data_IF_344205147167
#
_entry.id   IF_344205147167
#
_cell.length_a   1.000
_cell.length_b   1.000
_cell.length_c   1.000
_cell.angle_alpha   90.00
_cell.angle_beta   90.00
_cell.angle_gamma   90.00
#
_symmetry.space_group_name_H-M   'P 1'
#
loop_
_entity.id
_entity.type
_entity.pdbx_description
1 polymer ?
#
# COMPACT_ATOMS: atom_id res chain seq x y z
N UNK A 1 0.82 16.68 -9.42
CA UNK A 1 -0.69 16.04 -8.64
C UNK A 1 0.10 15.76 -7.63
N UNK A 2 -1.00 16.57 -6.79
CA UNK A 2 -0.24 15.53 -5.02
C UNK A 2 -1.03 14.17 -5.00
N UNK A 3 -0.40 14.25 -3.69
CA UNK A 3 -0.47 12.20 -3.56
C UNK A 3 -1.93 12.37 -3.02
N UNK A 4 -2.09 13.38 -2.50
CA UNK A 4 -3.91 13.15 -1.80
C UNK A 4 -5.14 13.05 -3.69
N UNK A 5 -4.52 13.74 -4.04
CA UNK A 5 -5.08 14.01 -5.64
C UNK A 5 -4.81 12.12 -6.26
N UNK A 6 -3.96 12.12 -6.26
CA UNK A 6 -3.06 10.40 -6.81
C UNK A 6 -4.75 9.45 -5.86
N UNK A 7 -4.46 9.84 -4.48
CA UNK A 7 -5.46 8.70 -3.61
C UNK A 7 -6.53 8.74 -4.54
N UNK A 8 -7.35 9.97 -4.32
CA UNK A 8 -8.30 10.30 -4.44
C UNK A 8 -8.95 9.42 -6.10
N UNK A 9 -7.78 9.64 -7.05
CA UNK A 9 -7.92 8.68 -8.79
C UNK A 9 -7.89 7.37 -8.57
N UNK A 10 -7.27 6.79 -7.11
CA UNK A 10 -6.95 5.54 -7.21
C UNK A 10 -8.33 4.85 -6.64
N UNK A 11 -8.75 5.77 -5.37
CA UNK A 11 -10.46 5.34 -4.99
C UNK A 11 -11.04 5.11 -6.06
N UNK A 12 -11.17 5.80 -6.85
CA UNK A 12 -12.09 5.98 -7.63
C UNK A 12 -11.80 5.02 -9.03
N UNK A 13 -10.72 4.63 -8.93
CA UNK A 13 -10.49 3.17 -9.95
C UNK A 13 -11.00 2.26 -9.28
N UNK A 14 -10.38 1.89 -7.90
CA UNK A 14 -10.84 0.71 -7.50
C UNK A 14 -12.59 0.38 -6.70
N UNK A 15 -13.28 1.67 -7.15
CA UNK A 15 -14.55 1.54 -7.04
C UNK A 15 -15.43 1.40 -8.58
N UNK A 16 -14.97 2.05 -9.27
CA UNK A 16 -15.16 1.75 -10.27
C UNK A 16 -14.98 0.35 -11.10
N UNK A 17 -14.23 -0.13 -10.31
CA UNK A 17 -13.93 -1.97 -11.09
C UNK A 17 -14.61 -2.45 -9.89
N UNK A 18 -15.25 -2.20 -9.35
CA UNK A 18 -16.10 -3.13 -7.84
C UNK A 18 -14.79 -4.14 -7.03
N UNK A 19 -13.65 -3.48 -6.77
CA UNK A 19 -12.91 -4.32 -6.56
C UNK A 19 -12.99 -4.15 -5.09
N UNK A 20 -12.95 -5.22 -4.04
CA UNK A 20 -13.05 -5.27 -1.93
C UNK A 20 -12.65 -3.74 -1.97
N UNK A 21 -13.28 -3.45 -0.88
CA UNK A 21 -13.51 -2.23 -0.29
C UNK A 21 -11.86 -2.23 0.81
N UNK A 22 -11.40 -1.18 0.28
CA UNK A 22 -9.96 -1.00 1.42
C UNK A 22 -10.06 -0.44 2.55
N UNK A 23 -9.18 -0.84 3.57
CA UNK A 23 -9.47 0.34 4.61
C UNK A 23 -8.12 1.36 4.25
N UNK A 24 -8.00 2.89 4.65
CA UNK A 24 -7.85 3.78 4.22
C UNK A 24 -6.80 3.98 5.91
N UNK A 25 -5.08 4.46 5.68
CA UNK A 25 -4.59 5.06 6.30
C UNK A 25 -4.66 3.88 7.31
N UNK A 26 -4.55 2.76 7.39
CA UNK A 26 -4.55 1.55 8.11
C UNK A 26 -3.14 0.89 8.60
N UNK A 27 -2.97 1.38 10.14
CA UNK A 27 -2.24 1.20 11.05
C UNK A 27 -2.32 -0.45 11.50
N UNK A 28 -0.81 -1.06 10.57
CA UNK A 28 -0.61 -2.35 10.10
C UNK A 28 0.32 -2.69 11.80
N UNK A 29 1.11 -1.92 12.65
CA UNK A 29 1.87 -2.58 13.94
C UNK A 29 1.84 -1.03 15.21
N UNK A 30 1.84 -2.13 15.81
CA UNK A 30 1.29 -1.36 17.57
C UNK A 30 2.79 -1.35 18.01
N UNK A 31 3.67 -0.95 18.60
CA UNK A 31 2.80 0.46 19.38
C UNK A 31 3.65 1.67 18.32
N UNK A 32 4.09 1.47 17.05
CA UNK A 32 4.30 2.14 16.42
C UNK A 32 3.29 2.12 15.44
N UNK A 33 2.91 3.43 15.08
CA UNK A 33 1.60 3.50 14.31
C UNK A 33 1.71 4.19 12.80
N UNK A 34 2.83 3.27 12.00
CA UNK A 34 3.19 2.88 10.48
C UNK A 34 1.69 2.66 10.22
N UNK A 35 1.39 3.23 8.89
CA UNK A 35 0.31 2.91 8.09
C UNK A 35 0.33 2.92 6.48
N UNK A 36 -0.67 2.14 5.82
CA UNK A 36 -0.16 1.99 4.44
C UNK A 36 -1.77 2.79 3.99
N UNK A 37 -1.13 3.53 2.99
CA UNK A 37 -2.50 4.57 2.22
C UNK A 37 -3.88 4.14 2.10
N UNK A 38 -3.71 2.77 1.57
CA UNK A 38 -4.69 1.56 1.19
C UNK A 38 -4.46 -0.07 2.01
N UNK A 39 -5.50 -0.58 2.22
CA UNK A 39 -5.19 -2.21 3.05
C UNK A 39 -6.42 -3.02 3.07
N UNK A 40 -6.22 -4.04 2.52
CA UNK A 40 -6.70 -5.34 2.37
C UNK A 40 -6.65 -6.16 3.34
N UNK A 41 -6.63 -5.87 4.89
CA UNK A 41 -6.11 -6.56 5.94
C UNK A 41 -6.34 -8.19 6.03
N UNK A 42 -7.52 -8.50 5.35
CA UNK A 42 -7.80 -10.26 5.44
C UNK A 42 -6.85 -10.82 3.94
N UNK A 43 -6.40 -10.25 3.30
CA UNK A 43 -5.48 -10.71 1.92
C UNK A 43 -4.27 -10.46 2.72
N UNK A 44 -4.14 -9.50 3.60
CA UNK A 44 -2.49 -8.59 3.65
C UNK A 44 -1.92 -8.40 2.26
N UNK A 45 -2.83 -7.24 1.89
CA UNK A 45 -2.33 -6.36 0.75
C UNK A 45 -2.14 -5.40 1.19
N UNK A 46 -1.16 -4.42 0.24
CA UNK A 46 -1.43 -2.59 1.16
C UNK A 46 -0.84 -2.20 -0.40
N UNK A 47 -1.40 -0.86 -0.16
CA UNK A 47 -0.85 0.05 -1.30
C UNK A 47 -0.31 1.30 -0.88
N UNK A 48 1.02 1.77 -0.92
CA UNK A 48 1.53 2.86 -0.87
C UNK A 48 1.87 3.54 -2.08
N UNK A 49 0.83 5.38 -1.92
CA UNK A 49 1.11 5.81 -3.14
C UNK A 49 2.25 7.05 -3.12
N UNK A 50 2.62 6.99 -3.78
CA UNK A 50 3.78 7.81 -3.96
C UNK A 50 4.23 8.87 -4.27
N UNK A 51 3.78 10.24 -3.94
CA UNK A 51 3.59 11.71 -4.05
C UNK A 51 4.99 12.66 -4.73
N UNK A 52 4.84 13.51 -5.28
CA UNK A 52 6.12 14.27 -5.16
C UNK A 52 7.47 13.67 -5.34
N UNK A 53 7.07 12.71 -6.24
CA UNK A 53 8.86 11.67 -6.75
C UNK A 53 9.55 13.10 -7.72
N UNK A 54 8.84 13.96 -8.15
CA UNK A 54 9.37 14.92 -9.20
C UNK A 54 9.73 15.94 -8.48
N UNK A 55 9.74 15.94 -6.97
CA UNK A 55 9.72 17.46 -6.59
C UNK A 55 11.69 17.78 -6.21
N UNK A 56 11.85 19.12 -6.63
CA UNK A 56 13.18 19.49 -6.97
C UNK A 56 13.65 19.76 -5.22
N UNK A 57 14.63 19.79 -5.06
CA UNK A 57 15.07 20.00 -4.02
C UNK A 57 14.86 19.30 -2.79
N UNK A 58 13.50 17.63 -2.77
CA UNK A 58 13.39 17.01 -1.77
C UNK A 58 14.99 16.21 -1.14
N UNK A 59 14.73 16.63 0.04
CA UNK A 59 16.18 16.21 1.44
C UNK A 59 15.51 15.02 1.90
N UNK A 60 15.50 13.79 1.88
CA UNK A 60 15.21 12.68 2.62
C UNK A 60 15.72 12.64 3.79
N UNK A 61 15.21 13.00 4.90
CA UNK A 61 15.89 13.43 6.52
C UNK A 61 16.49 12.00 6.36
N UNK A 62 17.79 11.59 7.42
CA UNK A 62 18.25 10.40 7.57
C UNK A 62 17.32 9.40 8.80
N UNK A 63 16.22 10.06 9.36
CA UNK A 63 15.95 9.66 10.25
C UNK A 63 14.20 9.07 9.84
N UNK A 64 14.00 10.35 8.04
CA UNK A 64 12.92 9.73 7.80
C UNK A 64 12.76 8.49 6.86
N UNK A 65 14.27 8.45 6.84
CA UNK A 65 14.51 7.19 5.62
C UNK A 65 14.62 5.95 6.63
N UNK A 66 15.56 5.76 7.79
CA UNK A 66 15.73 4.96 8.63
C UNK A 66 14.50 4.49 9.42
N UNK A 67 13.38 5.36 9.34
CA UNK A 67 12.02 4.70 9.80
C UNK A 67 10.87 4.65 8.69
N UNK A 68 11.14 4.91 7.38
CA UNK A 68 10.45 4.08 6.01
C UNK A 68 11.61 2.50 6.42
N UNK A 69 12.51 2.23 6.17
CA UNK A 69 13.63 0.82 6.25
C UNK A 69 12.99 0.35 7.34
N UNK A 70 12.65 0.68 8.49
CA UNK A 70 12.18 0.25 9.54
C UNK A 70 10.60 -0.67 9.19
N UNK A 71 9.79 0.08 8.80
CA UNK A 71 8.12 0.57 8.59
C UNK A 71 8.27 -1.14 7.29
N UNK A 72 9.03 -1.18 6.22
CA UNK A 72 8.96 -2.03 5.23
C UNK A 72 9.69 -3.38 5.88
N UNK A 73 10.68 -3.04 6.52
CA UNK A 73 11.19 -4.54 6.88
C UNK A 73 10.15 -5.16 7.88
N UNK A 74 9.26 -4.54 8.82
CA UNK A 74 8.18 -4.87 9.43
C UNK A 74 7.01 -5.74 8.86
N UNK A 75 6.38 -4.73 7.76
CA UNK A 75 5.73 -5.50 6.97
C UNK A 75 6.06 -6.82 6.04
N UNK A 76 7.35 -6.82 5.80
CA UNK A 76 7.76 -8.02 5.35
C UNK A 76 8.30 -9.68 6.15
N UNK A 77 7.94 -8.97 7.21
CA UNK A 77 9.09 -10.33 8.26
C UNK A 77 7.24 -10.75 8.59
N UNK A 78 7.18 -12.17 8.24
CA UNK A 78 6.56 -12.82 8.33
C UNK A 78 5.89 -13.06 9.75
N UNK A 79 4.41 -13.33 10.03
CA UNK A 79 3.68 -13.77 11.17
C UNK A 79 3.84 -15.08 12.08
N UNK A 80 3.45 -15.55 13.11
CA UNK A 80 3.42 -16.98 13.29
C UNK A 80 3.09 -17.87 12.20
N UNK A 81 1.99 -17.19 11.64
CA UNK A 81 1.48 -18.34 10.74
C UNK A 81 2.07 -17.87 9.01
N UNK A 82 3.40 -17.28 9.15
CA UNK A 82 3.74 -16.93 8.21
C UNK A 82 3.83 -16.85 7.13
N UNK A 83 2.52 -15.62 7.43
CA UNK A 83 1.97 -14.85 6.48
C UNK A 83 2.66 -13.35 6.46
N UNK A 84 2.60 -12.30 5.09
CA UNK A 84 3.09 -10.82 5.58
C UNK A 84 2.63 -9.94 4.43
N UNK A 85 3.12 -8.66 4.36
CA UNK A 85 2.54 -7.99 3.64
C UNK A 85 3.14 -8.27 2.35
N UNK A 86 2.11 -7.93 1.69
CA UNK A 86 2.82 -7.50 0.00
C UNK A 86 1.99 -6.10 -0.04
N UNK A 87 3.21 -5.27 0.47
CA UNK A 87 3.13 -3.78 -0.13
C UNK A 87 3.60 -3.65 -1.43
N UNK A 88 2.73 -2.93 -2.49
CA UNK A 88 2.59 -1.98 -3.49
C UNK A 88 2.73 -0.76 -3.51
N UNK A 89 3.66 -0.56 -4.27
CA UNK A 89 3.74 1.25 -4.08
C UNK A 89 3.77 1.63 -5.79
N UNK A 90 3.22 2.83 -5.87
CA UNK A 90 2.74 3.26 -6.77
C UNK A 90 3.06 4.48 -7.09
N UNK A 91 3.58 5.25 -8.25
CA UNK A 91 3.54 6.56 -8.69
C UNK A 91 2.42 6.72 -9.50
N UNK A 92 2.09 8.21 -9.79
CA UNK A 92 1.05 8.96 -10.84
C UNK A 92 1.16 8.06 -11.92
N UNK A 93 2.21 7.48 -12.70
CA UNK A 93 2.16 6.79 -13.87
C UNK A 93 1.47 5.34 -13.74
N UNK A 94 1.51 4.88 -12.45
CA UNK A 94 1.14 3.36 -12.77
C UNK A 94 -0.69 3.74 -12.06
N UNK A 95 -1.02 4.52 -11.48
CA UNK A 95 -2.34 4.79 -11.10
C UNK A 95 -3.15 5.51 -12.40
N UNK A 96 -2.65 6.19 -13.06
CA UNK A 96 -3.11 7.40 -14.67
C UNK A 96 -2.96 5.94 -15.59
N UNK A 97 -2.16 5.06 -16.11
CA UNK A 97 -2.59 4.17 -16.76
C UNK A 97 -3.32 2.88 -16.98
N UNK A 98 -3.90 2.73 -15.02
CA UNK A 98 -4.18 1.58 -14.96
C UNK A 98 -3.75 0.24 -14.04
N UNK A 99 -2.07 0.65 -14.69
CA UNK A 99 -1.44 -0.58 -13.94
C UNK A 99 -1.72 -1.12 -12.82
N UNK A 100 -1.56 -0.11 -11.67
CA UNK A 100 -2.00 -0.01 -10.64
C UNK A 100 -2.77 -0.73 -10.17
N UNK A 101 -4.30 -0.57 -10.64
CA UNK A 101 -4.91 -1.35 -10.32
C UNK A 101 -5.18 -2.81 -11.07
N UNK A 102 -4.44 -3.11 -12.06
CA UNK A 102 -4.44 -4.26 -12.82
C UNK A 102 -3.49 -4.92 -11.28
N UNK A 103 -2.47 -4.50 -10.83
CA UNK A 103 -1.82 -5.38 -10.30
C UNK A 103 -2.58 -5.62 -8.87
N UNK A 104 -3.41 -4.73 -8.58
CA UNK A 104 -3.79 -4.90 -6.80
C UNK A 104 -4.72 -5.91 -6.92
N UNK A 105 -5.94 -5.95 -8.23
CA UNK A 105 -6.83 -7.13 -8.71
C UNK A 105 -5.75 -8.54 -8.58
N UNK A 106 -4.84 -8.29 -8.99
CA UNK A 106 -4.15 -9.69 -9.41
C UNK A 106 -3.33 -10.52 -7.92
N UNK A 107 -3.33 -9.42 -7.32
CA UNK A 107 -2.57 -9.13 -5.82
C UNK A 107 -3.73 -10.41 -4.91
N UNK A 108 -4.91 -9.53 -4.86
CA UNK A 108 -5.76 -10.20 -4.01
C UNK A 108 -6.33 -11.21 -4.42
N UNK A 109 -6.45 -11.18 -5.70
CA UNK A 109 -6.88 -13.35 -6.48
C UNK A 109 -6.29 -14.21 -5.78
N UNK A 110 -4.79 -13.52 -5.74
CA UNK A 110 -3.49 -14.34 -5.39
C UNK A 110 -3.67 -15.16 -3.93
N UNK A 111 -4.06 -13.75 -3.53
CA UNK A 111 -3.94 -13.94 -1.68
C UNK A 111 -5.82 -14.00 -1.13
N UNK A 112 -6.78 -14.93 -2.42
CA UNK A 112 -7.67 -15.22 -2.01
C UNK A 112 -7.80 -16.19 -0.75
N UNK A 113 -7.99 -16.14 0.54
CA UNK A 113 -8.24 -17.59 1.39
C UNK A 113 -7.19 -17.35 2.08
N UNK A 114 -6.68 -16.23 1.79
CA UNK A 114 -5.22 -15.97 2.96
C UNK A 114 -5.73 -15.25 4.70
N UNK A 115 -6.76 -15.01 4.57
CA UNK A 115 -7.70 -15.20 6.11
C UNK A 115 -7.73 -16.48 6.78
N UNK A 116 -8.50 -17.02 5.84
CA UNK A 116 -8.26 -18.31 6.17
C UNK A 116 -7.37 -19.56 6.95
N UNK A 117 -6.12 -18.77 6.45
CA UNK A 117 -4.82 -19.96 7.00
C UNK A 117 -4.22 -19.19 8.27
N UNK A 118 -4.72 -18.34 8.99
CA UNK A 118 -4.66 -17.26 10.23
C UNK A 118 -4.74 -18.42 11.35
#
# INVERSE_FOLDING_TARGET
MSKSALEAEFAFHLKAAKVKKAEREYVFVRPRRWRFDFAWPDEMVSVEVEGGIYTRGRHVRPQGFISDCEKYNAACMPDESGRSWCVLRFCAEHIHSGDALVLVEKALKRRKGYADKG
#
